data_IF_432204162891
#
_entry.id   IF_432204162891
#
_cell.length_a   1.000
_cell.length_b   1.000
_cell.length_c   1.000
_cell.angle_alpha   90.00
_cell.angle_beta   90.00
_cell.angle_gamma   90.00
#
_symmetry.space_group_name_H-M   'P 1'
#
loop_
_entity.id
_entity.type
_entity.pdbx_description
1 polymer ?
#
# COMPACT_ATOMS: atom_id res chain seq x y z
N UNK A 1 -7.49 18.21 -31.61
CA UNK A 1 -7.81 18.29 -30.77
C UNK A 1 -9.33 18.38 -30.82
N UNK A 2 -10.25 17.36 -30.27
CA UNK A 2 -11.42 17.48 -31.01
C UNK A 2 -12.68 18.59 -29.63
N UNK A 3 -13.59 19.11 -30.39
CA UNK A 3 -15.04 19.84 -29.29
C UNK A 3 -15.00 18.79 -28.19
N UNK A 4 -15.20 17.61 -28.11
CA UNK A 4 -15.75 16.44 -27.35
C UNK A 4 -14.34 16.06 -26.15
N UNK A 5 -13.01 16.51 -26.29
CA UNK A 5 -12.12 15.85 -25.49
C UNK A 5 -11.87 17.16 -24.72
N UNK A 6 -12.22 18.33 -25.29
CA UNK A 6 -12.31 19.54 -24.19
C UNK A 6 -13.46 19.89 -22.99
N UNK A 7 -14.60 18.90 -23.64
CA UNK A 7 -15.79 19.01 -22.88
C UNK A 7 -15.68 18.18 -21.80
N UNK A 8 -15.04 16.87 -22.31
CA UNK A 8 -14.37 15.78 -21.11
C UNK A 8 -13.31 16.06 -20.37
N UNK A 9 -12.86 16.97 -20.40
CA UNK A 9 -11.78 17.50 -19.63
C UNK A 9 -12.53 18.51 -18.53
N UNK A 10 -12.99 19.55 -18.78
CA UNK A 10 -13.74 20.24 -17.84
C UNK A 10 -14.73 19.39 -17.07
N UNK A 11 -15.48 18.41 -17.70
CA UNK A 11 -16.07 17.94 -16.58
C UNK A 11 -15.55 16.52 -15.58
N UNK A 12 -14.35 16.51 -16.31
CA UNK A 12 -12.90 15.90 -14.79
C UNK A 12 -12.63 16.33 -14.35
N UNK A 13 -12.23 17.73 -14.57
CA UNK A 13 -11.60 18.64 -13.55
C UNK A 13 -13.11 19.24 -12.52
N UNK A 14 -13.88 19.26 -13.08
CA UNK A 14 -15.26 20.06 -12.17
C UNK A 14 -15.67 18.73 -11.16
N UNK A 15 -15.64 17.34 -11.40
CA UNK A 15 -15.59 16.20 -10.77
C UNK A 15 -14.15 16.07 -9.43
N UNK A 16 -13.04 16.49 -9.94
CA UNK A 16 -11.68 16.36 -9.39
C UNK A 16 -11.82 17.80 -7.86
N UNK A 17 -12.44 18.94 -8.30
CA UNK A 17 -12.85 19.84 -7.54
C UNK A 17 -13.96 19.58 -6.05
N UNK A 18 -14.91 18.62 -6.51
CA UNK A 18 -16.35 18.37 -5.69
C UNK A 18 -15.45 17.29 -5.02
N UNK A 19 -14.66 16.74 -5.40
CA UNK A 19 -14.29 15.56 -4.42
C UNK A 19 -13.33 16.34 -3.33
N UNK A 20 -12.31 16.88 -3.79
CA UNK A 20 -11.29 17.87 -2.81
C UNK A 20 -12.41 18.33 -2.18
N UNK A 21 -13.31 19.30 -2.11
CA UNK A 21 -14.31 19.73 -1.14
C UNK A 21 -14.71 18.45 -0.03
N UNK A 22 -15.82 17.43 -0.46
CA UNK A 22 -15.84 16.44 0.44
C UNK A 22 -14.65 16.00 0.89
N UNK A 23 -13.23 15.79 0.43
CA UNK A 23 -12.50 14.67 1.19
C UNK A 23 -11.77 15.85 2.71
N UNK A 24 -11.89 17.02 2.47
CA UNK A 24 -11.64 17.88 3.27
C UNK A 24 -12.57 17.74 4.22
N UNK A 25 -13.79 17.68 4.42
CA UNK A 25 -15.01 17.81 4.61
C UNK A 25 -14.95 16.51 6.04
N UNK A 26 -14.22 15.71 5.08
CA UNK A 26 -14.34 13.92 5.48
C UNK A 26 -13.29 13.55 6.45
N UNK A 27 -12.40 14.60 6.63
CA UNK A 27 -11.13 14.50 7.14
C UNK A 27 -9.85 13.41 6.48
N UNK A 28 -10.37 13.02 5.07
CA UNK A 28 -9.93 11.93 4.45
C UNK A 28 -8.72 12.46 3.56
N UNK A 29 -7.52 11.98 2.89
CA UNK A 29 -6.42 12.26 2.21
C UNK A 29 -7.75 11.63 0.55
N UNK A 30 -7.32 13.01 -0.44
CA UNK A 30 -7.66 12.83 -1.81
C UNK A 30 -6.46 12.67 -2.99
N UNK A 31 -5.35 12.36 -2.33
CA UNK A 31 -4.00 11.71 -3.26
C UNK A 31 -4.10 10.17 -3.67
N UNK A 32 -3.51 10.53 -4.39
CA UNK A 32 -2.78 8.91 -4.72
C UNK A 32 -1.69 8.56 -3.77
N UNK A 33 -1.67 7.16 -3.62
CA UNK A 33 -0.46 6.45 -2.94
C UNK A 33 0.68 6.96 -4.11
N UNK A 34 1.85 7.16 -3.09
CA UNK A 34 3.35 7.10 -3.85
C UNK A 34 4.03 5.88 -3.34
N UNK A 35 4.57 5.38 -4.77
CA UNK A 35 5.10 4.43 -5.04
C UNK A 35 6.53 4.51 -3.68
N UNK A 36 6.90 5.48 -3.73
CA UNK A 36 8.11 5.57 -3.17
C UNK A 36 7.92 5.30 -1.64
N UNK A 37 6.76 5.96 -0.89
CA UNK A 37 6.16 6.04 0.42
C UNK A 37 5.84 4.43 0.48
N UNK A 38 5.06 3.98 -0.16
CA UNK A 38 4.53 2.28 -0.43
C UNK A 38 6.07 1.42 -0.47
N UNK A 39 6.89 1.47 -0.99
CA UNK A 39 7.82 0.69 -1.17
C UNK A 39 9.04 0.85 0.47
N UNK A 40 8.78 2.10 0.82
CA UNK A 40 9.22 2.25 2.09
C UNK A 40 8.50 1.67 3.04
N UNK A 41 7.67 2.13 3.23
CA UNK A 41 6.67 1.46 4.45
C UNK A 41 6.61 0.30 4.72
N UNK A 42 6.87 -0.66 3.51
CA UNK A 42 5.98 -2.04 3.07
C UNK A 42 7.64 -2.88 3.52
N UNK A 43 8.91 -1.80 3.21
CA UNK A 43 10.11 -2.70 3.07
C UNK A 43 9.69 -3.81 1.78
N UNK A 44 9.63 -3.41 0.44
CA UNK A 44 9.27 -4.25 -0.51
C UNK A 44 11.05 -4.81 -1.10
N UNK A 45 10.75 -6.05 -0.80
CA UNK A 45 12.44 -6.71 -1.14
C UNK A 45 12.64 -7.60 -2.24
N UNK A 46 11.85 -7.86 -3.19
CA UNK A 46 11.78 -8.80 -4.10
C UNK A 46 10.38 -8.13 -5.44
N UNK A 47 10.51 -7.72 -6.56
CA UNK A 47 9.26 -8.37 -7.64
C UNK A 47 9.09 -9.05 -8.32
N UNK A 48 8.24 -9.73 -8.49
CA UNK A 48 7.91 -10.81 -9.78
C UNK A 48 6.71 -10.36 -10.60
N UNK A 49 7.70 -10.46 -12.21
CA UNK A 49 6.63 -10.02 -13.35
C UNK A 49 5.81 -11.27 -13.74
N UNK A 50 4.79 -10.71 -13.48
CA UNK A 50 2.87 -11.36 -13.80
C UNK A 50 2.17 -11.19 -15.13
N UNK A 51 3.30 -10.98 -16.38
CA UNK A 51 2.83 -10.85 -17.55
C UNK A 51 1.65 -9.57 -17.89
N UNK A 52 1.13 -9.64 -18.62
CA UNK A 52 -0.27 -9.02 -19.62
C UNK A 52 -1.19 -9.31 -19.02
N UNK A 53 -1.87 -8.30 -18.31
CA UNK A 53 -3.69 -9.01 -17.18
C UNK A 53 -4.66 -8.05 -17.62
N UNK A 54 -5.87 -8.01 -17.62
CA UNK A 54 -6.76 -6.86 -17.86
C UNK A 54 -6.88 -7.24 -15.99
N UNK A 55 -6.88 -5.71 -15.53
CA UNK A 55 -7.43 -5.34 -14.41
C UNK A 55 -8.51 -4.65 -13.55
N UNK A 56 -9.04 -4.45 -13.13
CA UNK A 56 -9.86 -3.96 -11.98
C UNK A 56 -9.36 -2.27 -11.82
N UNK A 57 -10.39 -1.34 -12.87
CA UNK A 57 -9.80 0.08 -12.87
C UNK A 57 -9.72 0.67 -11.27
N UNK A 58 -10.80 0.40 -10.63
CA UNK A 58 -11.16 0.54 -9.34
C UNK A 58 -9.94 0.41 -8.33
N UNK A 59 -9.29 -0.43 -8.68
CA UNK A 59 -7.60 -0.92 -7.84
C UNK A 59 -6.78 -0.46 -7.96
N UNK A 60 -6.62 0.18 -9.17
CA UNK A 60 -5.54 1.45 -9.01
C UNK A 60 -5.52 2.38 -8.23
N UNK A 61 -4.73 2.80 -7.19
CA UNK A 61 -4.74 3.31 -6.10
C UNK A 61 -3.64 4.47 -5.90
N UNK A 62 -2.58 4.01 -6.72
CA UNK A 62 -1.38 5.17 -6.68
C UNK A 62 -0.75 5.54 -7.75
N UNK A 63 0.29 6.26 -7.70
CA UNK A 63 0.84 6.88 -9.09
C UNK A 63 2.54 6.32 -8.57
N UNK A 64 3.76 6.25 -9.80
CA UNK A 64 5.22 6.36 -9.23
C UNK A 64 5.48 7.67 -9.27
N UNK A 65 5.18 8.76 -9.78
CA UNK A 65 5.00 9.97 -10.37
C UNK A 65 4.62 10.98 -10.50
N UNK A 66 2.82 10.93 -10.40
CA UNK A 66 2.29 11.85 -11.35
C UNK A 66 0.94 11.77 -9.91
N UNK A 67 1.64 11.49 -8.77
CA UNK A 67 0.25 11.14 -7.61
C UNK A 67 -0.12 12.79 -7.06
N UNK A 68 0.60 13.70 -7.90
CA UNK A 68 0.08 15.26 -7.61
C UNK A 68 -0.37 15.62 -8.42
N UNK A 69 -0.77 15.44 -9.61
CA UNK A 69 -1.30 15.74 -11.07
C UNK A 69 -2.94 15.28 -10.85
N UNK A 70 -3.06 14.28 -10.28
CA UNK A 70 -4.34 13.64 -10.30
C UNK A 70 -4.66 13.59 -9.19
N UNK A 71 -6.49 13.78 -8.27
CA UNK A 71 -6.80 13.08 -7.21
C UNK A 71 -7.00 11.67 -6.90
N UNK A 72 -7.46 11.08 -6.03
CA UNK A 72 -7.42 9.87 -5.77
C UNK A 72 -8.24 8.76 -6.75
N UNK A 73 -9.25 9.76 -7.98
CA UNK A 73 -10.02 8.88 -8.14
C UNK A 73 -8.73 9.19 -9.99
N UNK A 74 -7.77 9.20 -9.87
CA UNK A 74 -7.05 9.74 -11.13
C UNK A 74 -7.83 11.04 -12.11
N UNK A 75 -8.58 12.16 -11.61
CA UNK A 75 -8.93 13.08 -12.20
C UNK A 75 -7.97 14.20 -11.88
N UNK A 76 -8.03 14.75 -13.28
CA UNK A 76 -6.95 15.91 -13.40
C UNK A 76 -6.68 16.98 -12.41
N UNK A 77 -6.15 17.56 -11.86
CA UNK A 77 -6.33 18.69 -11.05
C UNK A 77 -6.00 19.90 -11.15
N UNK A 78 -4.82 20.15 -12.47
CA UNK A 78 -4.33 21.21 -13.10
C UNK A 78 -4.43 20.79 -14.34
N UNK A 79 -4.24 22.59 -14.87
CA UNK A 79 -3.95 23.14 -16.40
C UNK A 79 -2.96 22.33 -17.30
N UNK A 80 -2.07 21.68 -16.14
CA UNK A 80 -0.85 21.91 -17.15
C UNK A 80 -0.99 20.39 -18.05
N UNK A 81 -2.02 19.54 -17.54
CA UNK A 81 -2.35 18.46 -18.31
C UNK A 81 -3.32 18.36 -19.40
N UNK A 82 -3.74 18.99 -19.32
CA UNK A 82 -5.21 19.45 -20.46
C UNK A 82 -4.85 18.49 -21.67
N UNK A 83 -3.36 19.59 -22.32
CA UNK A 83 -3.21 19.06 -23.66
C UNK A 83 -3.00 17.39 -23.91
N UNK A 84 -2.37 16.74 -22.91
CA UNK A 84 -1.94 15.55 -23.31
C UNK A 84 -2.99 14.82 -22.47
N UNK A 85 -3.99 15.22 -21.98
CA UNK A 85 -5.35 14.41 -21.34
C UNK A 85 -6.14 14.32 -22.70
N UNK A 86 -6.12 15.57 -23.16
CA UNK A 86 -7.39 15.95 -24.55
C UNK A 86 -6.78 15.09 -25.53
N UNK A 87 -5.37 14.74 -25.89
CA UNK A 87 -5.12 14.07 -27.13
C UNK A 87 -4.82 12.47 -26.53
N UNK A 88 -4.75 12.35 -25.44
CA UNK A 88 -5.40 11.14 -25.41
C UNK A 88 -6.74 10.49 -25.11
N UNK A 89 -7.89 11.51 -24.94
CA UNK A 89 -8.88 11.18 -25.88
C UNK A 89 -9.15 11.05 -26.86
N UNK A 90 -8.90 11.59 -27.85
CA UNK A 90 -8.78 11.89 -29.39
C UNK A 90 -8.13 10.26 -29.52
N UNK A 91 -6.87 9.80 -29.20
CA UNK A 91 -6.25 8.43 -29.32
C UNK A 91 -7.22 7.47 -28.68
N UNK A 92 -7.52 7.15 -27.36
CA UNK A 92 -8.27 6.11 -26.87
C UNK A 92 -10.20 6.13 -28.21
N UNK A 93 -10.83 7.30 -28.57
CA UNK A 93 -11.52 7.38 -29.54
C UNK A 93 -11.65 6.84 -30.85
N UNK A 94 -10.47 6.53 -31.28
CA UNK A 94 -9.71 6.37 -32.60
C UNK A 94 -9.19 5.59 -32.66
N UNK A 95 -8.48 4.82 -32.07
CA UNK A 95 -7.47 3.82 -31.40
C UNK A 95 -8.22 2.07 -31.33
N UNK A 96 -8.54 0.91 -32.20
CA UNK A 96 -8.47 -0.26 -32.19
C UNK A 96 -8.51 -1.02 -30.58
N UNK A 97 -6.73 -0.84 -30.51
CA UNK A 97 -5.97 -1.43 -29.32
C UNK A 97 -5.49 -0.27 -29.04
N UNK A 98 -5.58 -0.19 -27.29
CA UNK A 98 -4.66 0.76 -26.62
C UNK A 98 -3.46 -0.36 -25.90
N UNK A 99 -2.54 0.41 -26.17
CA UNK A 99 -1.57 -0.24 -25.40
C UNK A 99 -1.22 -0.51 -23.99
N UNK A 100 -0.94 -1.65 -23.35
CA UNK A 100 -1.38 -2.15 -21.87
C UNK A 100 -0.26 -0.88 -21.18
N UNK A 101 -0.99 -0.44 -19.79
CA UNK A 101 0.04 0.45 -18.88
C UNK A 101 0.58 -0.22 -17.95
N UNK A 102 1.64 -0.20 -17.31
CA UNK A 102 2.68 -0.44 -16.68
C UNK A 102 2.33 -0.53 -15.08
N UNK A 103 1.91 -1.06 -14.52
CA UNK A 103 1.77 -1.06 -12.84
C UNK A 103 2.73 -1.98 -11.77
N UNK A 104 3.01 -1.55 -10.91
CA UNK A 104 3.06 -2.50 -9.53
C UNK A 104 2.07 -2.72 -8.75
N UNK A 105 2.30 -4.00 -8.70
CA UNK A 105 0.80 -4.66 -7.69
C UNK A 105 1.23 -5.15 -6.47
N UNK A 106 0.68 -4.72 -5.43
CA UNK A 106 0.66 -4.86 -3.77
C UNK A 106 -0.53 -5.15 -3.44
N UNK A 107 -0.76 -6.56 -2.76
CA UNK A 107 -2.39 -7.12 -2.31
C UNK A 107 -2.77 -7.24 -3.65
N UNK A 108 -4.14 -6.64 -3.87
CA UNK A 108 -5.66 -6.56 -4.99
C UNK A 108 -5.24 -5.01 -5.08
N UNK A 109 -4.19 -4.40 -5.21
CA UNK A 109 -3.91 -2.67 -5.49
C UNK A 109 -2.94 -2.73 -6.59
N UNK A 110 -3.07 -1.64 -7.23
CA UNK A 110 -2.26 -1.10 -8.21
C UNK A 110 -1.37 0.02 -7.92
N UNK A 111 -0.29 0.51 -8.32
CA UNK A 111 0.28 1.83 -8.72
C UNK A 111 0.90 1.98 -9.98
N UNK A 112 0.34 2.82 -10.46
CA UNK A 112 0.97 3.11 -11.84
C UNK A 112 2.14 3.49 -12.48
N UNK A 113 3.26 3.13 -12.68
CA UNK A 113 4.53 3.33 -13.58
C UNK A 113 4.14 4.18 -14.56
N UNK A 114 3.82 3.34 -15.49
CA UNK A 114 3.48 4.11 -16.60
C UNK A 114 1.65 3.90 -16.68
N UNK A 115 1.09 5.26 -18.19
CA UNK A 115 -0.02 5.29 -18.47
C UNK A 115 -0.89 6.05 -17.49
N UNK A 116 -0.28 6.92 -16.25
CA UNK A 116 -1.54 7.58 -15.80
C UNK A 116 -2.81 8.21 -16.57
N UNK A 117 -2.60 8.96 -17.87
CA UNK A 117 -3.76 9.64 -18.59
C UNK A 117 -4.17 8.56 -18.97
N UNK A 118 -3.64 7.12 -19.46
CA UNK A 118 -4.64 6.16 -20.10
C UNK A 118 -5.80 6.05 -18.71
N UNK A 119 -5.21 5.58 -17.57
CA UNK A 119 -6.03 5.34 -16.25
C UNK A 119 -7.24 6.34 -16.02
N UNK A 120 -6.30 7.54 -16.09
CA UNK A 120 -7.47 8.66 -15.32
C UNK A 120 -8.07 9.09 -16.71
N UNK A 121 -8.56 8.83 -18.25
CA UNK A 121 -9.29 8.73 -19.16
C UNK A 121 -10.15 7.40 -19.43
N UNK A 122 -9.63 6.52 -19.17
CA UNK A 122 -10.20 5.56 -18.44
C UNK A 122 -11.55 5.45 -17.45
N UNK A 123 -10.91 5.72 -16.63
CA UNK A 123 -11.90 6.00 -15.71
C UNK A 123 -13.07 7.57 -15.76
N UNK A 124 -12.47 8.28 -16.74
CA UNK A 124 -13.62 9.60 -17.13
C UNK A 124 -14.67 8.85 -17.99
N UNK A 125 -14.36 7.62 -18.76
CA UNK A 125 -15.29 7.31 -19.47
C UNK A 125 -15.80 5.89 -18.94
N UNK A 126 -15.72 5.36 -17.55
CA UNK A 126 -16.58 4.58 -17.09
C UNK A 126 -15.99 3.18 -17.30
N UNK A 127 -14.98 2.82 -17.69
CA UNK A 127 -14.25 1.41 -17.96
C UNK A 127 -14.15 0.93 -16.67
N UNK A 128 -14.31 -0.90 -16.40
CA UNK A 128 -14.35 -1.26 -15.45
C UNK A 128 -12.45 -1.94 -16.15
N UNK A 129 -12.31 -2.56 -16.95
CA UNK A 129 -10.93 -2.61 -16.90
C UNK A 129 -10.05 -2.26 -17.72
N UNK A 130 -8.56 -2.44 -17.22
CA UNK A 130 -7.76 -1.87 -18.07
C UNK A 130 -6.52 -2.97 -18.62
N UNK A 131 -6.05 -3.09 -19.86
CA UNK A 131 -4.81 -4.15 -19.82
C UNK A 131 -3.59 -3.51 -19.23
N UNK A 132 -2.61 -4.52 -18.76
CA UNK A 132 -1.63 -3.89 -17.70
C UNK A 132 -1.06 -5.16 -17.65
N UNK A 133 0.89 -4.21 -17.58
CA UNK A 133 1.83 -5.12 -17.67
C UNK A 133 1.90 -5.16 -16.01
N UNK A 134 1.90 -6.48 -15.41
CA UNK A 134 1.67 -6.51 -13.77
C UNK A 134 2.69 -6.54 -13.12
N UNK A 135 3.59 -5.56 -12.48
CA UNK A 135 5.10 -6.13 -11.86
C UNK A 135 4.58 -6.26 -10.10
N UNK A 136 4.84 -7.38 -9.97
CA UNK A 136 4.00 -7.71 -8.22
C UNK A 136 5.23 -7.48 -7.51
N UNK A 137 4.84 -6.55 -5.91
CA UNK A 137 5.87 -6.47 -5.00
C UNK A 137 5.51 -7.38 -4.22
N UNK A 138 6.92 -7.93 -3.24
CA UNK A 138 6.83 -8.82 -2.39
C UNK A 138 7.64 -8.20 -1.52
N UNK A 139 6.58 -8.42 -0.10
CA UNK A 139 6.50 -7.73 0.95
C UNK A 139 6.80 -8.78 2.02
N UNK A 140 7.17 -8.22 3.42
CA UNK A 140 7.36 -8.41 4.53
C UNK A 140 5.80 -8.80 5.38
N UNK A 141 5.32 -7.58 5.18
CA UNK A 141 3.76 -7.55 5.76
C UNK A 141 2.66 -8.20 4.74
N UNK A 142 1.95 -9.07 4.77
CA UNK A 142 0.96 -9.65 3.57
C UNK A 142 -0.29 -8.26 3.91
N UNK A 143 -0.06 -7.46 3.02
CA UNK A 143 -1.42 -6.12 2.34
C UNK A 143 -2.31 -6.78 1.23
N UNK A 144 -3.45 -7.05 2.00
CA UNK A 144 -4.84 -7.37 1.11
C UNK A 144 -5.38 -5.87 0.50
N UNK A 145 -5.17 -4.94 0.87
CA UNK A 145 -5.76 -3.51 -0.31
C UNK A 145 -4.86 -2.64 0.31
N UNK A 146 -4.23 -1.74 -0.33
CA UNK A 146 -3.39 -0.77 -0.14
C UNK A 146 -4.17 0.40 0.41
N UNK A 147 -4.01 0.47 1.45
CA UNK A 147 -4.97 2.00 3.17
C UNK A 147 -3.43 2.14 3.52
N UNK A 148 -4.15 3.49 4.27
CA UNK A 148 -2.96 3.98 5.28
C UNK A 148 -2.67 3.32 6.54
N UNK A 149 -3.99 2.69 6.54
CA UNK A 149 -3.50 1.34 7.81
C UNK A 149 -3.08 0.38 7.48
N UNK A 150 -3.15 -0.27 6.31
CA UNK A 150 -2.17 -1.35 5.99
C UNK A 150 -1.17 -1.04 5.84
N UNK A 151 -0.29 0.58 5.33
CA UNK A 151 0.89 1.42 5.38
C UNK A 151 1.21 0.67 6.77
N UNK A 152 0.51 1.44 7.64
CA UNK A 152 1.12 1.72 9.12
C UNK A 152 1.64 0.34 9.79
N UNK A 153 0.52 -0.95 9.63
CA UNK A 153 0.46 -1.84 10.01
C UNK A 153 1.82 -2.57 9.18
N UNK A 154 2.02 -2.09 8.24
CA UNK A 154 3.49 -2.87 7.70
C UNK A 154 4.71 -2.13 8.27
N UNK A 155 4.53 -0.89 7.94
CA UNK A 155 6.06 -0.43 8.71
C UNK A 155 6.11 -0.73 10.02
N UNK A 156 4.68 -0.66 10.98
CA UNK A 156 5.15 -1.27 12.41
C UNK A 156 5.33 -2.60 12.87
N UNK A 157 5.37 -3.13 11.89
CA UNK A 157 5.78 -4.85 11.74
C UNK A 157 7.37 -4.67 11.25
N UNK A 158 7.89 -4.26 10.13
CA UNK A 158 8.56 -4.23 9.66
C UNK A 158 9.99 -3.84 10.70
N UNK A 159 9.47 -2.68 11.67
CA UNK A 159 9.71 -1.97 12.89
C UNK A 159 10.21 -3.21 13.82
N UNK A 160 9.12 -4.00 13.96
CA UNK A 160 8.82 -4.92 14.89
C UNK A 160 10.29 -6.14 14.70
N UNK A 161 10.60 -6.64 13.17
CA UNK A 161 11.29 -7.41 12.92
C UNK A 161 13.11 -6.69 12.87
N UNK A 162 13.24 -5.68 12.24
CA UNK A 162 14.30 -5.02 12.48
C UNK A 162 14.53 -4.86 14.22
N UNK A 163 13.74 -4.58 15.19
CA UNK A 163 14.53 -4.57 16.55
C UNK A 163 14.71 -5.45 17.37
N UNK A 164 13.52 -6.62 16.85
CA UNK A 164 13.99 -7.89 17.29
C UNK A 164 14.40 -8.89 16.77
N UNK A 165 15.02 -8.74 15.57
CA UNK A 165 15.08 -10.06 14.75
C UNK A 165 14.34 -11.24 14.72
N UNK A 166 13.31 -11.41 15.04
CA UNK A 166 12.10 -12.13 15.48
C UNK A 166 11.92 -13.27 14.03
N UNK A 167 12.41 -12.99 12.87
CA UNK A 167 12.12 -13.84 11.53
C UNK A 167 13.60 -14.35 11.81
N UNK A 168 14.66 -13.99 12.46
CA UNK A 168 15.76 -14.43 12.48
C UNK A 168 15.13 -15.85 13.50
N UNK A 169 14.95 -15.39 14.31
CA UNK A 169 14.61 -16.63 15.86
C UNK A 169 13.64 -17.65 15.44
N UNK A 170 12.31 -17.31 14.88
CA UNK A 170 11.56 -18.33 14.14
C UNK A 170 11.34 -17.75 13.22
N UNK A 171 11.54 -18.16 11.65
CA UNK A 171 11.46 -18.11 10.53
C UNK A 171 9.78 -18.40 10.22
N UNK A 172 9.10 -19.18 10.72
CA UNK A 172 7.84 -19.87 10.22
C UNK A 172 7.09 -19.30 11.10
N UNK A 173 7.10 -18.72 11.47
CA UNK A 173 6.12 -18.02 12.75
C UNK A 173 6.18 -16.51 12.30
N UNK A 174 4.79 -15.75 12.54
CA UNK A 174 3.96 -14.96 11.64
C UNK A 174 3.13 -14.02 13.04
N UNK A 175 3.84 -13.27 13.71
CA UNK A 175 2.22 -12.10 14.45
C UNK A 175 2.04 -11.46 13.91
N UNK A 176 0.20 -11.92 13.57
CA UNK A 176 -0.14 -10.67 12.81
C UNK A 176 -1.12 -10.16 13.92
N UNK A 177 -0.86 -9.03 13.85
CA UNK A 177 -2.01 -7.56 14.96
C UNK A 177 -2.99 -6.64 13.66
N UNK A 178 -3.90 -6.61 14.45
CA UNK A 178 -4.63 -5.44 13.75
C UNK A 178 -4.55 -4.12 14.48
N UNK A 179 -3.67 -3.93 14.74
CA UNK A 179 -3.28 -2.69 15.73
C UNK A 179 -1.69 -2.05 15.41
N UNK A 180 -1.27 -1.30 15.13
CA UNK A 180 0.47 -0.85 15.21
C UNK A 180 0.82 -0.71 16.13
N UNK A 181 0.24 -0.33 16.88
CA UNK A 181 0.86 -0.12 18.43
C UNK A 181 1.04 -1.75 19.04
N UNK A 182 -0.05 -2.24 19.11
CA UNK A 182 0.72 -3.79 19.43
C UNK A 182 2.16 -4.10 18.91
N UNK A 183 2.87 -4.13 17.79
CA UNK A 183 3.94 -4.09 17.37
C UNK A 183 4.77 -3.60 18.46
N UNK A 184 4.70 -2.25 18.94
CA UNK A 184 5.67 -1.35 19.83
C UNK A 184 5.27 -2.07 21.02
N UNK A 185 4.18 -2.40 21.67
CA UNK A 185 4.14 -2.89 22.65
C UNK A 185 5.04 -4.62 22.63
N UNK A 186 4.80 -4.79 21.69
CA UNK A 186 5.72 -6.77 21.79
C UNK A 186 7.17 -5.95 22.01
N UNK A 187 7.67 -4.92 21.27
CA UNK A 187 8.74 -3.87 21.25
C UNK A 187 9.29 -4.46 22.68
N UNK A 188 8.95 -3.23 23.40
CA UNK A 188 9.18 -2.70 24.58
C UNK A 188 9.25 -4.10 25.58
N UNK A 189 7.81 -4.93 25.70
CA UNK A 189 7.64 -6.36 26.48
C UNK A 189 9.24 -7.15 26.45
N UNK A 190 9.91 -7.12 24.80
CA UNK A 190 10.91 -8.33 24.75
C UNK A 190 12.08 -7.31 25.77
N UNK A 191 11.95 -5.97 25.32
CA UNK A 191 13.13 -5.38 25.67
C UNK A 191 13.41 -5.21 27.58
N UNK A 192 12.16 -5.01 27.82
CA UNK A 192 11.67 -5.02 29.38
C UNK A 192 12.16 -6.37 30.00
N UNK A 193 12.08 -7.41 29.09
CA UNK A 193 12.35 -9.11 29.89
C UNK A 193 13.98 -8.96 28.84
N UNK A 194 14.35 -8.69 28.23
CA UNK A 194 15.84 -8.96 28.14
C UNK A 194 16.46 -8.36 29.45
N UNK A 195 16.44 -7.04 29.71
CA UNK A 195 16.88 -6.82 30.91
C UNK A 195 16.80 -7.57 32.33
N UNK A 196 15.50 -7.40 32.18
CA UNK A 196 15.23 -8.18 33.36
C UNK A 196 16.04 -9.88 33.57
N UNK A 197 16.11 -10.71 32.26
CA UNK A 197 16.59 -12.06 31.45
C UNK A 197 18.42 -12.02 32.21
N UNK A 198 19.12 -10.60 31.93
CA UNK A 198 20.46 -9.91 32.00
C UNK A 198 21.01 -9.77 33.55
N UNK A 199 20.05 -8.91 34.21
CA UNK A 199 19.91 -8.94 35.55
C UNK A 199 20.06 -10.39 36.62
N UNK A 200 19.18 -11.62 36.03
CA UNK A 200 19.06 -12.44 37.13
C UNK A 200 20.06 -13.47 36.31
N UNK A 201 21.07 -13.46 35.10
CA UNK A 201 21.96 -14.31 35.14
C UNK A 201 22.97 -13.76 34.59
N UNK A 202 23.24 -12.37 35.27
CA UNK A 202 24.42 -11.78 35.40
C UNK A 202 25.20 -12.14 34.60
N UNK A 203 25.16 -11.35 32.90
CA UNK A 203 25.59 -11.53 31.78
C UNK A 203 24.19 -10.74 30.79
N UNK A 204 25.49 -10.11 30.04
CA UNK A 204 24.20 -9.97 28.68
C UNK A 204 23.61 -10.48 28.23
N UNK A 205 22.59 -10.33 27.32
CA UNK A 205 21.61 -11.03 26.48
C UNK A 205 21.22 -10.55 25.47
N UNK A 206 21.11 -11.53 24.60
CA UNK A 206 21.29 -11.19 22.82
C UNK A 206 19.96 -10.69 22.64
N UNK A 207 19.50 -10.12 22.10
CA UNK A 207 17.97 -9.66 21.25
C UNK A 207 17.27 -11.24 21.28
N UNK A 208 17.92 -11.78 20.57
CA UNK A 208 17.50 -13.65 19.73
C UNK A 208 17.42 -14.23 20.95
N UNK A 209 18.40 -14.12 22.06
CA UNK A 209 17.43 -14.96 23.43
C UNK A 209 16.75 -14.27 23.74
N UNK A 210 16.56 -13.26 23.80
CA UNK A 210 15.26 -12.68 24.90
C UNK A 210 13.86 -12.69 24.04
N UNK A 211 14.22 -13.05 22.92
CA UNK A 211 13.08 -13.33 21.70
C UNK A 211 12.48 -14.45 22.62
N UNK A 212 13.49 -15.46 21.87
CA UNK A 212 13.35 -17.17 22.54
C UNK A 212 12.83 -17.10 23.69
N UNK A 213 13.00 -16.56 24.93
CA UNK A 213 12.39 -16.61 25.98
C UNK A 213 11.41 -16.18 26.23
N UNK A 214 11.28 -15.03 25.58
CA UNK A 214 9.79 -14.30 25.28
C UNK A 214 8.77 -15.23 24.99
N UNK A 215 9.04 -15.38 23.67
CA UNK A 215 8.15 -16.33 23.17
C UNK A 215 7.81 -17.79 23.96
N UNK A 216 8.47 -18.07 24.07
CA UNK A 216 8.23 -19.17 24.78
C UNK A 216 7.42 -19.34 26.27
N UNK A 217 8.15 -18.85 27.00
CA UNK A 217 7.38 -18.63 28.22
C UNK A 217 6.57 -17.75 28.74
N UNK A 218 6.12 -16.99 27.76
CA UNK A 218 4.99 -15.82 27.92
C UNK A 218 3.95 -15.53 26.94
N UNK A 219 4.68 -14.84 25.70
CA UNK A 219 3.99 -15.05 24.31
C UNK A 219 2.47 -16.12 24.59
N UNK A 220 2.90 -17.50 24.07
CA UNK A 220 2.59 -18.59 23.76
C UNK A 220 1.49 -18.59 24.93
N UNK A 221 2.13 -18.61 25.92
CA UNK A 221 0.82 -19.31 27.18
C UNK A 221 -0.30 -18.01 27.08
N UNK A 222 -0.09 -16.70 26.98
CA UNK A 222 -0.66 -15.35 27.05
C UNK A 222 -1.87 -16.00 25.82
N UNK A 223 -1.38 -16.02 24.57
CA UNK A 223 -1.75 -16.47 23.46
C UNK A 223 -2.99 -17.37 24.48
N UNK A 224 -2.75 -18.58 24.42
CA UNK A 224 -3.39 -19.80 24.69
C UNK A 224 -4.34 -19.64 25.86
N UNK A 225 -4.72 -18.85 26.81
CA UNK A 225 -5.32 -18.11 28.25
C UNK A 225 -6.02 -17.39 27.42
N UNK A 226 -5.63 -16.36 26.02
CA UNK A 226 -7.36 -15.70 25.45
C UNK A 226 -8.02 -16.25 24.75
N UNK A 227 -7.38 -17.38 24.00
CA UNK A 227 -7.99 -18.36 23.29
C UNK A 227 -8.81 -19.28 24.21
N UNK A 228 -8.35 -20.02 25.25
CA UNK A 228 -9.25 -20.56 26.27
C UNK A 228 -10.51 -19.68 26.33
N UNK A 229 -10.75 -18.40 26.66
CA UNK A 229 -11.66 -17.70 27.42
C UNK A 229 -12.35 -16.87 26.14
N UNK A 230 -12.41 -17.22 24.99
CA UNK A 230 -12.40 -16.83 23.63
C UNK A 230 -12.24 -15.51 23.15
N UNK A 231 -11.80 -14.69 23.69
CA UNK A 231 -11.33 -13.64 23.04
C UNK A 231 -10.74 -13.30 21.69
N UNK A 232 -9.96 -14.38 21.56
CA UNK A 232 -9.57 -14.04 19.72
C UNK A 232 -9.36 -15.95 19.39
#
# INVERSE_FOLDING_TARGET
MSLKSRIEFEKAKARAKLNEIIMRLSLGTNELFSLDEVRFLTRSYAYKYRGIQSIPINKIKGSEGRYLDFDREFLPKHEGIRTKWENMVDFMDSSDKIPPIVVYKIGDSYIVRDGNHRVSVAKSKGLEYIDAEVIEMITNFPIKELSEKELLLADAYNMFLEETKFHKVFPDIHIRLTNPWGYITLIEHITTRRYFLGEKLKREVSIEEAVKDWYENLFVKVVALIKKKGLI
#
